data_IF_956115484435
#
_entry.id   IF_956115484435
#
_cell.length_a   1.000
_cell.length_b   1.000
_cell.length_c   1.000
_cell.angle_alpha   90.00
_cell.angle_beta   90.00
_cell.angle_gamma   90.00
#
_symmetry.space_group_name_H-M   'P 1'
#
loop_
_entity.id
_entity.type
_entity.pdbx_description
1 polymer ?
#
# COMPACT_ATOMS: atom_id res chain seq x y z
N UNK A 1 -11.29 1.64 -0.27
CA UNK A 1 -10.02 2.41 -0.11
C UNK A 1 -9.39 2.31 -1.43
N UNK A 2 -8.98 3.05 -2.10
CA UNK A 2 -8.20 2.92 -3.14
C UNK A 2 -6.46 3.22 -2.55
N UNK A 3 -6.60 3.72 -1.30
CA UNK A 3 -5.02 3.83 -0.69
C UNK A 3 -5.49 3.38 1.01
N UNK A 4 -3.94 3.23 1.61
CA UNK A 4 -4.05 3.61 2.79
C UNK A 4 -4.50 4.61 4.08
N UNK A 5 -5.30 4.49 4.60
CA UNK A 5 -5.38 5.39 5.17
C UNK A 5 -4.68 5.05 6.86
N UNK A 6 -3.81 6.32 7.71
CA UNK A 6 -3.07 6.09 8.83
C UNK A 6 -4.05 6.32 10.05
N UNK A 7 -3.61 6.20 10.61
CA UNK A 7 -4.54 6.19 12.00
C UNK A 7 -4.27 7.55 12.98
N UNK A 8 -2.72 7.79 12.59
CA UNK A 8 -2.21 9.47 13.08
C UNK A 8 -1.33 10.00 12.10
N UNK A 9 -1.40 11.46 12.15
CA UNK A 9 -0.23 11.72 11.22
C UNK A 9 0.87 11.30 11.16
N UNK A 10 1.53 11.13 11.94
CA UNK A 10 2.51 10.69 12.15
C UNK A 10 2.84 9.14 12.20
N UNK A 11 1.81 8.81 11.68
CA UNK A 11 1.82 7.25 11.09
C UNK A 11 2.19 7.44 9.32
N UNK A 12 2.06 8.18 9.50
CA UNK A 12 2.62 8.67 7.07
C UNK A 12 4.28 8.67 7.67
N UNK A 13 4.68 8.12 6.83
CA UNK A 13 6.60 8.19 5.88
C UNK A 13 6.84 9.47 6.41
N UNK A 14 6.29 10.81 5.34
CA UNK A 14 7.12 11.92 5.64
C UNK A 14 6.62 12.61 6.89
N UNK A 15 5.77 12.56 7.35
CA UNK A 15 5.89 13.10 9.03
C UNK A 15 6.60 12.38 9.79
N UNK A 16 6.44 10.74 9.80
CA UNK A 16 7.86 10.03 10.84
C UNK A 16 8.59 10.53 10.54
N UNK A 17 9.30 11.17 9.63
CA UNK A 17 10.75 11.54 9.56
C UNK A 17 11.08 13.09 9.21
N UNK A 18 9.87 13.42 9.13
CA UNK A 18 10.03 15.08 9.82
C UNK A 18 9.95 15.87 8.44
N UNK A 19 9.99 15.28 7.07
CA UNK A 19 10.03 15.78 5.92
C UNK A 19 8.95 16.30 5.26
N UNK A 20 7.72 16.97 6.15
CA UNK A 20 6.36 16.72 5.55
C UNK A 20 6.71 18.31 6.50
N UNK A 21 6.48 19.28 6.23
CA UNK A 21 6.25 20.52 5.09
C UNK A 21 6.93 20.73 4.29
N UNK A 22 8.02 20.00 4.84
CA UNK A 22 9.56 20.89 4.48
C UNK A 22 10.24 21.81 5.07
N UNK A 23 11.46 21.77 4.06
CA UNK A 23 12.02 23.26 5.02
C UNK A 23 12.39 24.36 3.99
N UNK A 24 11.96 25.78 4.51
CA UNK A 24 11.54 26.58 3.38
C UNK A 24 13.60 26.97 3.21
N UNK A 25 13.35 27.29 1.50
CA UNK A 25 14.75 27.36 0.80
C UNK A 25 15.41 28.83 1.20
N UNK A 26 14.21 30.28 1.59
CA UNK A 26 14.81 31.49 2.10
C UNK A 26 13.88 31.32 2.94
N UNK A 27 14.62 32.12 4.31
CA UNK A 27 14.75 31.92 5.53
C UNK A 27 14.39 33.82 5.12
N UNK A 28 14.53 34.37 4.67
CA UNK A 28 14.14 35.87 4.37
C UNK A 28 12.43 35.85 4.16
N UNK A 29 11.81 36.29 5.82
CA UNK A 29 10.47 36.95 5.60
C UNK A 29 9.94 37.43 4.51
N UNK A 30 10.75 38.54 3.93
CA UNK A 30 10.20 39.40 3.12
C UNK A 30 9.66 38.87 1.75
N UNK A 31 9.76 37.94 1.83
CA UNK A 31 8.50 37.06 0.01
C UNK A 31 7.76 36.52 0.48
N UNK A 32 6.92 37.39 0.13
CA UNK A 32 5.44 37.53 0.28
C UNK A 32 5.20 36.68 -1.06
N UNK A 33 3.91 35.79 -0.75
CA UNK A 33 3.18 35.10 -1.67
C UNK A 33 3.77 33.76 -1.87
N UNK A 34 3.67 33.79 -3.77
CA UNK A 34 4.18 32.69 -4.40
C UNK A 34 5.83 32.78 -4.20
N UNK A 35 6.46 33.71 -4.31
CA UNK A 35 8.08 33.40 -3.88
C UNK A 35 8.53 32.63 -2.36
N UNK A 36 7.59 32.36 -1.70
CA UNK A 36 7.94 31.21 -0.50
C UNK A 36 7.61 29.39 -1.39
N UNK A 37 9.44 29.08 -1.66
CA UNK A 37 9.66 27.65 -1.59
C UNK A 37 9.80 27.11 -0.37
N UNK A 38 9.19 26.26 -0.75
CA UNK A 38 9.33 24.82 -0.03
C UNK A 38 10.17 23.71 -0.53
N UNK A 39 11.30 23.07 0.18
CA UNK A 39 11.71 22.02 -0.72
C UNK A 39 11.89 20.96 0.74
N UNK A 40 11.43 20.26 -0.27
CA UNK A 40 10.25 18.10 -0.11
C UNK A 40 11.61 17.69 -0.11
N UNK A 41 12.03 16.17 1.17
CA UNK A 41 12.44 15.66 0.95
C UNK A 41 11.97 14.38 0.68
N UNK A 42 11.72 13.47 -0.29
CA UNK A 42 11.17 12.36 0.24
C UNK A 42 11.76 10.93 0.85
N UNK A 43 12.32 11.14 2.01
CA UNK A 43 13.20 10.26 2.41
C UNK A 43 12.49 8.71 3.01
N UNK A 44 11.33 8.79 2.55
CA UNK A 44 10.89 7.24 3.23
C UNK A 44 10.96 6.33 1.43
N UNK A 45 11.59 6.74 0.18
CA UNK A 45 11.72 6.25 -0.64
C UNK A 45 10.59 5.55 -1.12
N UNK A 46 11.13 4.59 -1.29
CA UNK A 46 9.74 3.30 -1.75
C UNK A 46 9.05 3.18 -0.64
N UNK A 47 9.14 3.19 0.42
CA UNK A 47 8.12 3.14 1.60
C UNK A 47 6.53 4.11 1.59
N UNK A 48 5.98 3.86 0.81
CA UNK A 48 4.92 4.57 0.53
C UNK A 48 3.31 4.14 0.69
N UNK A 49 2.47 4.01 1.44
CA UNK A 49 1.00 3.86 1.83
C UNK A 49 1.79 2.29 2.70
N UNK A 50 0.91 1.31 2.13
CA UNK A 50 0.90 0.36 3.09
C UNK A 50 2.28 -0.72 3.42
N UNK A 51 3.61 -0.15 2.09
CA UNK A 51 4.80 -0.23 2.37
C UNK A 51 5.33 0.30 3.09
N UNK A 52 5.26 1.05 3.72
CA UNK A 52 5.40 1.73 4.78
C UNK A 52 5.03 1.25 6.46
N UNK A 53 3.78 1.29 5.98
CA UNK A 53 3.19 0.84 7.36
C UNK A 53 3.28 -1.06 7.96
N UNK A 54 3.65 -1.59 6.77
CA UNK A 54 4.18 -2.99 6.58
C UNK A 54 5.59 -3.01 7.22
N UNK A 55 6.81 -1.97 6.90
CA UNK A 55 7.79 -1.97 7.33
C UNK A 55 7.81 -1.78 8.31
N UNK A 56 7.35 -0.63 9.45
CA UNK A 56 7.48 -0.01 10.16
C UNK A 56 6.34 -1.10 11.27
N UNK A 57 5.21 -1.90 10.78
CA UNK A 57 4.36 -3.13 11.68
C UNK A 57 3.41 -1.44 12.39
N UNK A 58 3.16 -0.70 10.95
CA UNK A 58 2.06 0.47 11.84
C UNK A 58 0.29 -0.66 11.22
N UNK A 59 -0.46 -0.57 12.39
CA UNK A 59 -1.48 -0.60 11.82
C UNK A 59 -2.42 0.48 11.22
N UNK A 60 -2.90 0.38 9.73
CA UNK A 60 -3.48 1.65 9.30
C UNK A 60 -5.18 1.51 9.81
N UNK A 61 -5.58 2.49 10.06
CA UNK A 61 -7.62 2.37 10.08
C UNK A 61 -7.84 1.90 9.28
N UNK A 62 -7.54 2.25 7.65
CA UNK A 62 -7.91 1.66 6.54
C UNK A 62 -6.86 1.22 5.60
N UNK A 63 -6.83 -0.27 5.46
CA UNK A 63 -6.16 -1.16 4.57
C UNK A 63 -6.37 -0.44 2.85
N UNK A 64 -5.79 -0.99 2.10
CA UNK A 64 -5.72 -0.95 0.71
C UNK A 64 -6.75 -1.63 0.59
N UNK A 65 -8.05 -1.56 -0.24
CA UNK A 65 -9.01 -2.25 -1.02
C UNK A 65 -10.14 -2.65 0.44
N UNK A 66 -9.85 -2.15 1.46
CA UNK A 66 -10.96 -1.67 2.41
C UNK A 66 -12.07 -1.45 2.13
N UNK A 67 -13.32 -1.76 2.19
CA UNK A 67 -14.65 -1.67 2.56
C UNK A 67 -15.51 -1.88 3.10
N UNK A 68 -17.17 -1.72 3.21
CA UNK A 68 -18.18 -2.04 3.73
C UNK A 68 -19.12 -2.47 2.68
N UNK A 69 -19.11 -3.85 3.41
CA UNK A 69 -20.53 -4.65 2.92
C UNK A 69 -21.49 -5.11 3.82
N UNK A 70 -22.72 -4.87 3.11
CA UNK A 70 -23.91 -5.84 4.23
C UNK A 70 -23.60 -7.44 4.22
N UNK A 71 -22.52 -8.04 3.80
CA UNK A 71 -22.66 -9.34 3.59
C UNK A 71 -21.05 -9.46 3.77
N UNK A 72 -20.86 -11.01 4.08
CA UNK A 72 -19.12 -11.79 4.29
C UNK A 72 -18.99 -12.45 2.94
N UNK A 73 -17.54 -12.18 2.53
CA UNK A 73 -17.13 -13.29 2.28
C UNK A 73 -16.07 -14.13 2.64
N UNK A 74 -15.84 -15.76 2.13
CA UNK A 74 -14.74 -16.15 1.84
C UNK A 74 -13.73 -16.12 0.80
N UNK A 75 -12.46 -16.70 1.57
CA UNK A 75 -11.86 -17.31 0.34
C UNK A 75 -10.49 -18.50 0.67
N UNK A 76 -10.75 -19.22 -0.72
CA UNK A 76 -10.39 -20.65 -0.38
C UNK A 76 -10.02 -21.39 -1.83
N UNK A 77 -9.31 -22.53 -1.69
CA UNK A 77 -8.57 -22.97 -3.26
C UNK A 77 -7.62 -21.90 -3.93
N UNK A 78 -6.95 -21.52 -3.06
CA UNK A 78 -5.75 -21.21 -3.80
C UNK A 78 -4.79 -22.20 -4.80
N UNK A 79 -4.56 -21.68 -5.90
CA UNK A 79 -4.06 -22.40 -6.82
C UNK A 79 -2.99 -21.50 -7.21
N UNK A 80 -1.71 -22.34 -8.16
CA UNK A 80 -1.14 -21.65 -9.07
C UNK A 80 -0.43 -22.54 -10.69
N UNK A 81 -0.93 -21.92 -11.60
CA UNK A 81 0.21 -22.36 -13.05
C UNK A 81 0.91 -23.66 -12.86
N UNK A 82 1.96 -22.88 -11.70
CA UNK A 82 3.28 -23.72 -12.14
C UNK A 82 4.12 -22.95 -10.59
N UNK A 83 4.94 -24.57 -9.85
CA UNK A 83 5.67 -24.22 -9.01
C UNK A 83 6.94 -22.86 -9.30
N UNK A 84 7.22 -23.15 -10.38
CA UNK A 84 8.12 -22.40 -10.71
C UNK A 84 8.34 -21.47 -12.23
N UNK A 85 8.26 -20.43 -12.66
CA UNK A 85 8.54 -18.99 -13.20
C UNK A 85 9.75 -18.85 -14.16
N UNK A 86 10.20 -18.56 -14.88
CA UNK A 86 10.80 -17.96 -15.74
C UNK A 86 11.17 -16.27 -15.40
N UNK A 87 12.13 -15.68 -15.89
CA UNK A 87 12.15 -13.83 -15.71
C UNK A 87 10.93 -13.44 -16.34
N UNK A 88 10.94 -14.17 -17.57
CA UNK A 88 9.69 -13.74 -18.37
C UNK A 88 8.69 -13.98 -18.73
N UNK A 89 8.38 -15.14 -17.83
CA UNK A 89 7.08 -16.26 -18.04
C UNK A 89 5.81 -15.44 -16.77
N UNK A 90 5.33 -16.26 -17.29
CA UNK A 90 3.76 -16.00 -16.55
C UNK A 90 3.26 -16.59 -15.60
N UNK A 91 2.94 -16.44 -14.27
CA UNK A 91 1.97 -17.38 -13.10
C UNK A 91 0.44 -16.98 -13.02
N UNK A 92 -0.41 -17.56 -13.17
CA UNK A 92 -1.92 -17.52 -12.79
C UNK A 92 -1.70 -17.87 -11.46
N UNK A 93 -2.78 -17.10 -10.87
CA UNK A 93 -3.59 -17.32 -9.60
C UNK A 93 -4.76 -17.50 -9.67
N UNK A 94 -5.01 -18.44 -9.16
CA UNK A 94 -6.51 -18.97 -8.91
C UNK A 94 -7.05 -18.52 -7.35
N UNK A 95 -7.96 -18.41 -7.12
CA UNK A 95 -8.86 -18.41 -5.70
C UNK A 95 -10.16 -18.49 -5.98
N UNK A 96 -10.95 -19.50 -5.22
CA UNK A 96 -12.48 -19.06 -5.11
C UNK A 96 -12.68 -18.42 -4.21
N UNK A 97 -13.80 -17.57 -4.36
CA UNK A 97 -14.38 -16.39 -3.80
C UNK A 97 -15.77 -16.50 -3.01
N UNK A 98 -16.07 -17.13 -2.45
CA UNK A 98 -17.70 -17.46 -1.93
C UNK A 98 -18.28 -16.85 -1.04
N UNK A 99 -19.47 -15.94 -1.42
CA UNK A 99 -20.25 -14.90 -0.56
C UNK A 99 -20.83 -15.48 0.15
N UNK A 100 -20.72 -15.54 1.58
CA UNK A 100 -21.09 -16.12 2.72
C UNK A 100 -22.18 -15.94 3.50
N UNK A 101 -22.60 -14.45 3.05
CA UNK A 101 -23.90 -14.14 3.96
C UNK A 101 -24.88 -14.29 2.75
N UNK A 102 -26.06 -13.10 3.28
CA UNK A 102 -27.40 -13.66 2.41
C UNK A 102 -27.90 -11.78 1.38
N UNK A 103 -26.82 -10.94 1.57
CA UNK A 103 -26.97 -9.43 0.48
C UNK A 103 -25.77 -9.99 -0.57
N UNK A 104 -26.52 -9.70 -1.92
CA UNK A 104 -24.98 -9.02 -3.04
C UNK A 104 -24.31 -8.14 -2.07
N UNK A 105 -23.07 -8.29 -2.40
CA UNK A 105 -21.91 -7.40 -2.02
C UNK A 105 -20.97 -7.68 -3.19
N UNK A 106 -19.85 -7.04 -3.43
CA UNK A 106 -18.26 -6.98 -3.95
C UNK A 106 -17.36 -6.68 -2.81
N UNK A 107 -16.23 -7.83 -3.55
CA UNK A 107 -15.04 -8.27 -2.68
C UNK A 107 -13.75 -7.89 -3.42
N UNK A 108 -12.83 -6.90 -2.97
CA UNK A 108 -11.44 -6.71 -3.63
C UNK A 108 -10.51 -8.01 -3.12
N UNK A 109 -10.20 -8.37 -4.43
CA UNK A 109 -9.26 -9.47 -4.15
C UNK A 109 -7.89 -9.18 -4.47
N UNK A 110 -7.31 -9.61 -3.33
CA UNK A 110 -5.56 -8.71 -3.31
C UNK A 110 -4.57 -9.86 -3.84
N UNK A 111 -3.52 -9.76 -4.68
CA UNK A 111 -2.42 -10.36 -5.02
C UNK A 111 -1.23 -9.74 -4.78
N UNK A 112 -0.50 -10.29 -3.43
CA UNK A 112 1.30 -10.03 -2.83
C UNK A 112 1.49 -10.84 -3.15
N UNK A 113 2.91 -10.19 -3.50
CA UNK A 113 4.47 -11.36 -3.50
C UNK A 113 5.35 -10.84 -2.65
N UNK A 114 5.80 -11.50 -2.07
CA UNK A 114 7.22 -11.24 -1.02
C UNK A 114 9.07 -12.18 -1.67
N UNK A 115 9.76 -11.31 -1.85
CA UNK A 115 11.16 -11.89 -1.87
C UNK A 115 11.57 -12.39 -0.66
N UNK A 116 11.68 -13.60 -0.34
CA UNK A 116 12.26 -13.79 1.26
C UNK A 116 13.82 -13.69 0.81
N UNK A 117 14.80 -13.63 -0.04
CA UNK A 117 15.74 -13.41 0.11
C UNK A 117 16.73 -12.25 -1.11
N UNK A 118 16.09 -11.28 -0.45
CA UNK A 118 16.32 -9.69 -1.48
C UNK A 118 17.08 -9.50 -1.22
N UNK A 119 18.42 -9.25 -2.13
CA UNK A 119 19.60 -8.53 -2.26
C UNK A 119 19.91 -7.07 -2.04
N UNK A 120 18.65 -6.37 -2.12
CA UNK A 120 18.75 -5.10 -1.91
C UNK A 120 17.54 -5.06 -0.98
N UNK A 121 17.37 -3.31 -0.27
CA UNK A 121 15.99 -3.17 0.32
C UNK A 121 15.27 -3.43 -0.25
N UNK A 122 14.03 -3.97 -0.08
CA UNK A 122 12.30 -4.23 -0.68
C UNK A 122 11.59 -4.40 0.54
N UNK A 123 10.33 -3.45 0.03
CA UNK A 123 8.93 -3.47 0.74
C UNK A 123 8.96 -5.21 1.24
N UNK A 124 8.24 -5.28 2.61
CA UNK A 124 7.57 -6.90 3.16
C UNK A 124 7.12 -7.40 2.02
N UNK A 125 6.30 -7.30 1.46
CA UNK A 125 5.72 -7.71 0.13
C UNK A 125 5.18 -6.70 -0.96
N UNK A 126 4.64 -6.70 -2.17
CA UNK A 126 4.19 -5.63 -3.15
C UNK A 126 2.98 -6.32 -3.46
N UNK A 127 2.26 -5.22 -3.74
CA UNK A 127 0.88 -6.01 -4.63
C UNK A 127 1.08 -6.00 -5.92
N UNK A 128 0.82 -7.13 -6.80
CA UNK A 128 1.21 -7.29 -8.37
C UNK A 128 -0.33 -7.55 -8.94
N UNK A 129 -1.73 -7.68 -8.36
CA UNK A 129 -2.82 -7.72 -9.07
C UNK A 129 -4.21 -7.33 -7.57
N UNK A 130 -4.80 -7.06 -8.50
CA UNK A 130 -5.98 -6.87 -7.99
C UNK A 130 -7.06 -6.78 -8.42
N UNK A 131 -8.19 -7.30 -7.99
CA UNK A 131 -9.90 -7.71 -9.14
C UNK A 131 -10.60 -7.15 -7.96
N UNK A 132 -11.67 -6.81 -8.60
CA UNK A 132 -13.25 -6.26 -7.62
C UNK A 132 -13.90 -7.41 -8.62
N UNK A 133 -14.55 -8.67 -7.45
CA UNK A 133 -15.44 -9.81 -7.84
C UNK A 133 -16.85 -9.36 -6.59
#
# INVERSE_FOLDING_TARGET
MPFTWYARLNDCGAHALNTYPGTWRNTDDKAAGFDKIIDEEYKEGIYVGYRWTDKNNIKPTFAFGHGLSYTTFSMSNLRHSAKEMTRDGKLTFTVTVKNTGSKRGAETVQLYIKDIKSSVDRPVKELKGFKKV
#
